data_IF_629551820080
#
_entry.id   IF_629551820080
#
_cell.length_a   1.000
_cell.length_b   1.000
_cell.length_c   1.000
_cell.angle_alpha   90.00
_cell.angle_beta   90.00
_cell.angle_gamma   90.00
#
_symmetry.space_group_name_H-M   'P 1'
#
loop_
_entity.id
_entity.type
_entity.pdbx_description
1 polymer ?
#
# COMPACT_ATOMS: atom_id res chain seq x y z
N UNK A 1 -5.99 23.98 6.60
CA UNK A 1 -6.95 23.61 7.88
C UNK A 1 -7.17 24.47 8.70
N UNK A 2 -8.92 24.51 9.32
CA UNK A 2 -8.53 25.25 10.57
C UNK A 2 -8.47 24.65 11.75
N UNK A 3 -7.79 25.23 13.02
CA UNK A 3 -7.07 24.59 14.01
C UNK A 3 -8.23 23.37 14.59
N UNK A 4 -9.87 24.18 14.67
CA UNK A 4 -10.57 23.22 15.16
C UNK A 4 -10.88 21.89 14.24
N UNK A 5 -10.48 21.35 13.20
CA UNK A 5 -11.10 20.91 12.17
C UNK A 5 -12.63 20.76 11.49
N UNK A 6 -13.03 20.07 11.06
CA UNK A 6 -14.14 19.84 10.33
C UNK A 6 -14.89 18.98 10.67
N UNK A 7 -16.57 18.70 10.64
CA UNK A 7 -17.06 17.89 10.41
C UNK A 7 -16.34 16.53 9.98
N UNK A 8 -16.53 15.28 10.61
CA UNK A 8 -15.80 14.18 10.43
C UNK A 8 -16.85 13.64 9.04
N UNK A 9 -16.40 13.30 7.87
CA UNK A 9 -18.03 12.81 6.79
C UNK A 9 -16.98 11.08 6.85
N UNK A 10 -18.03 10.52 6.35
CA UNK A 10 -17.76 9.41 6.28
C UNK A 10 -17.77 8.70 4.58
N UNK A 11 -16.56 8.49 4.03
CA UNK A 11 -16.21 8.48 2.76
C UNK A 11 -16.71 7.06 2.35
N UNK A 12 -16.43 5.63 2.60
CA UNK A 12 -16.67 4.83 2.37
C UNK A 12 -17.87 3.52 3.00
N UNK A 13 -18.20 3.19 2.26
CA UNK A 13 -19.50 2.41 2.76
C UNK A 13 -19.33 0.47 2.70
N UNK A 14 -18.49 0.21 1.70
CA UNK A 14 -18.08 -1.04 1.99
C UNK A 14 -16.50 -1.30 2.79
N UNK A 15 -16.83 -0.56 3.62
CA UNK A 15 -15.00 -0.93 4.45
C UNK A 15 -14.00 -0.16 3.58
N UNK A 16 -12.82 -0.65 3.91
CA UNK A 16 -11.44 -0.44 3.70
C UNK A 16 -10.28 0.09 5.15
N UNK A 17 -8.83 -0.04 3.64
CA UNK A 17 -7.72 0.15 5.12
C UNK A 17 -6.74 0.68 4.36
N UNK A 18 -5.89 0.80 5.01
CA UNK A 18 -4.75 2.28 4.65
C UNK A 18 -5.08 3.24 3.79
N UNK A 19 -5.97 4.14 4.07
CA UNK A 19 -5.89 5.32 3.37
C UNK A 19 -4.80 6.28 2.94
N UNK A 20 -4.49 6.64 1.75
CA UNK A 20 -3.76 7.83 1.02
C UNK A 20 -4.85 8.68 0.33
N UNK A 21 -4.37 10.24 0.54
CA UNK A 21 -4.91 11.19 -0.48
C UNK A 21 -4.29 11.27 -1.40
N UNK A 22 -4.52 11.95 -2.68
CA UNK A 22 -4.13 12.49 -3.83
C UNK A 22 -3.37 13.84 -3.83
N UNK A 23 -2.17 13.91 -4.10
CA UNK A 23 -1.30 15.21 -3.93
C UNK A 23 -2.35 16.58 -4.18
N UNK A 24 -3.12 16.47 -4.85
CA UNK A 24 -4.07 17.43 -4.74
C UNK A 24 -5.64 17.58 -3.65
N UNK A 25 -5.69 16.87 -2.77
CA UNK A 25 -6.91 16.32 -1.85
C UNK A 25 -7.92 16.42 -2.58
N UNK A 26 -8.04 15.71 -3.71
CA UNK A 26 -9.47 15.41 -4.29
C UNK A 26 -9.79 14.03 -4.11
N UNK A 27 -9.31 13.19 -4.08
CA UNK A 27 -9.68 11.26 -4.38
C UNK A 27 -9.00 11.04 -2.95
N UNK A 28 -9.53 10.21 -1.87
CA UNK A 28 -9.03 9.41 -1.21
C UNK A 28 -8.91 7.98 -2.21
N UNK A 29 -7.86 7.09 -1.71
CA UNK A 29 -6.89 6.17 -2.61
C UNK A 29 -7.24 5.42 -1.27
N UNK A 30 -7.61 3.97 -1.27
CA UNK A 30 -7.60 2.69 -0.31
C UNK A 30 -7.45 1.70 -0.43
N UNK A 31 -6.94 0.50 0.29
CA UNK A 31 -7.30 -0.94 -0.04
C UNK A 31 -9.10 -1.51 0.92
N UNK A 32 -9.15 -2.86 0.06
CA UNK A 32 -10.31 -3.20 0.53
C UNK A 32 -9.55 -4.69 1.11
N UNK A 33 -10.25 -5.48 1.64
CA UNK A 33 -9.88 -6.56 2.44
C UNK A 33 -9.42 -7.63 1.53
N UNK A 34 -9.23 -8.94 2.21
CA UNK A 34 -8.63 -10.20 1.51
C UNK A 34 -9.05 -10.79 0.13
N UNK A 35 -10.66 -10.60 -0.04
CA UNK A 35 -11.37 -11.17 -0.95
C UNK A 35 -11.53 -10.29 -1.94
N UNK A 36 -11.16 -9.07 -1.70
CA UNK A 36 -11.59 -7.78 -2.88
C UNK A 36 -10.39 -7.06 -3.23
N UNK A 37 -9.11 -7.57 -3.82
CA UNK A 37 -7.80 -7.02 -4.40
C UNK A 37 -7.94 -5.85 -4.88
N UNK A 38 -7.35 -5.18 -5.15
CA UNK A 38 -6.85 -4.39 -5.43
C UNK A 38 -6.82 -2.95 -5.16
N UNK A 39 -6.57 -1.62 -5.83
CA UNK A 39 -6.69 -0.54 -5.05
C UNK A 39 -8.07 -0.09 -5.72
N UNK A 40 -8.94 1.19 -4.67
CA UNK A 40 -9.68 1.51 -4.58
C UNK A 40 -9.27 2.70 -4.73
N UNK A 41 -10.88 4.01 -4.91
CA UNK A 41 -10.71 5.16 -4.97
C UNK A 41 -12.35 5.69 -4.48
N UNK A 42 -11.89 7.12 -3.91
CA UNK A 42 -13.59 7.92 -3.77
C UNK A 42 -13.47 9.05 -3.97
N UNK A 43 -14.09 9.76 -4.49
CA UNK A 43 -13.43 11.37 -3.86
C UNK A 43 -13.86 11.74 -2.74
N UNK A 44 -12.93 12.61 -2.58
CA UNK A 44 -13.12 13.23 -1.13
C UNK A 44 -14.50 14.10 -0.57
N UNK A 45 -14.86 14.51 -1.40
CA UNK A 45 -16.29 15.07 -0.96
C UNK A 45 -17.35 13.67 -1.11
N UNK A 46 -16.73 12.81 -1.44
CA UNK A 46 -17.91 11.43 -1.14
C UNK A 46 -18.92 11.26 -2.51
N UNK A 47 -19.01 9.96 -2.76
CA UNK A 47 -20.23 9.48 -3.87
C UNK A 47 -20.11 7.91 -4.27
N UNK A 48 -19.50 7.52 -5.56
CA UNK A 48 -19.46 6.17 -5.39
C UNK A 48 -18.01 5.60 -5.49
N UNK A 49 -17.59 4.30 -4.79
CA UNK A 49 -16.16 3.79 -4.59
C UNK A 49 -16.13 3.17 -5.77
N UNK A 50 -14.73 3.62 -6.66
CA UNK A 50 -14.60 2.52 -7.75
C UNK A 50 -13.24 1.83 -7.89
N UNK A 51 -13.20 0.62 -8.40
CA UNK A 51 -11.55 -0.44 -8.37
C UNK A 51 -10.45 0.81 -9.35
N UNK A 52 -9.51 1.25 -8.78
CA UNK A 52 -8.34 1.55 -9.83
C UNK A 52 -7.91 0.35 -10.59
N UNK A 53 -7.27 -0.51 -9.78
CA UNK A 53 -6.92 -1.61 -10.18
C UNK A 53 -6.41 -2.48 -9.78
N UNK A 54 -6.42 -3.96 -10.21
CA UNK A 54 -6.41 -5.19 -9.35
C UNK A 54 -5.41 -5.85 -9.17
N UNK A 55 -5.01 -5.63 -7.99
CA UNK A 55 -3.50 -6.45 -7.20
C UNK A 55 -3.13 -6.57 -5.82
N UNK A 56 -2.42 -7.24 -5.47
CA UNK A 56 -2.42 -8.58 -3.99
C UNK A 56 -1.55 -7.40 -3.43
N UNK A 57 -1.54 -6.33 -2.80
CA UNK A 57 -1.22 -5.55 -2.25
C UNK A 57 -1.12 -5.82 -0.39
N UNK A 58 0.08 -5.71 0.12
CA UNK A 58 -0.19 -5.58 1.61
C UNK A 58 -0.10 -4.54 2.14
N UNK A 59 -0.89 -3.95 3.19
CA UNK A 59 -1.11 -2.31 4.14
C UNK A 59 0.47 -1.93 4.20
N UNK A 60 0.57 -0.71 3.59
CA UNK A 60 1.95 -0.10 3.54
C UNK A 60 2.62 -0.51 2.69
N UNK A 61 2.51 -1.43 1.56
CA UNK A 61 3.10 -1.48 0.48
C UNK A 61 3.10 -0.73 -0.39
N UNK A 62 2.75 0.66 -0.72
CA UNK A 62 2.33 1.37 -2.18
C UNK A 62 1.78 2.93 -1.21
N UNK A 63 2.17 3.98 -2.44
CA UNK A 63 2.27 5.42 -2.49
C UNK A 63 1.86 6.38 -3.02
N UNK A 64 0.94 7.18 -2.86
CA UNK A 64 0.04 8.48 -4.08
C UNK A 64 1.69 8.88 -4.81
N UNK A 65 1.42 9.02 -5.49
CA UNK A 65 2.67 10.48 -6.28
C UNK A 65 1.35 11.34 -7.12
N UNK A 66 1.75 12.42 -7.90
CA UNK A 66 1.30 13.56 -8.89
C UNK A 66 1.41 12.55 -10.17
N UNK A 67 1.76 11.51 -10.82
CA UNK A 67 1.69 10.81 -11.88
C UNK A 67 0.82 9.66 -12.09
N UNK A 68 1.18 9.01 -10.47
CA UNK A 68 0.23 7.92 -10.37
C UNK A 68 0.82 6.78 -8.76
N UNK A 69 0.44 5.88 -9.21
CA UNK A 69 0.58 4.91 -8.16
C UNK A 69 2.08 4.33 -7.59
N UNK A 70 3.02 4.47 -6.97
CA UNK A 70 3.83 2.79 -6.85
C UNK A 70 3.15 2.05 -5.44
N UNK A 71 3.30 0.79 -5.97
CA UNK A 71 3.06 -0.13 -4.95
C UNK A 71 4.16 -1.61 -5.45
N UNK A 72 4.46 -2.07 -4.21
CA UNK A 72 4.65 -3.56 -4.19
C UNK A 72 3.96 -5.02 -4.51
N UNK A 73 4.15 -5.36 -5.00
CA UNK A 73 3.37 -7.07 -4.97
C UNK A 73 4.21 -8.22 -5.13
N UNK A 74 3.77 -9.30 -4.51
CA UNK A 74 4.55 -10.14 -3.66
C UNK A 74 4.63 -11.13 -4.82
N UNK A 75 5.57 -11.70 -5.15
CA UNK A 75 6.24 -12.83 -6.16
C UNK A 75 6.96 -14.16 -5.97
N UNK A 76 7.06 -14.52 -6.33
CA UNK A 76 7.74 -16.15 -5.80
C UNK A 76 8.91 -16.02 -5.30
N UNK A 77 9.56 -16.63 -4.85
CA UNK A 77 10.76 -17.14 -4.14
C UNK A 77 10.92 -15.62 -3.17
N UNK A 78 10.06 -14.76 -2.55
CA UNK A 78 10.54 -14.34 -1.47
C UNK A 78 11.12 -12.96 -2.15
N UNK A 79 10.51 -12.76 -3.28
CA UNK A 79 11.45 -11.22 -4.16
C UNK A 79 9.44 -10.26 -4.31
N UNK A 80 9.87 -9.22 -4.61
CA UNK A 80 8.60 -8.00 -4.36
C UNK A 80 8.81 -7.47 -6.05
N UNK A 81 7.90 -7.64 -6.83
CA UNK A 81 8.05 -6.40 -8.07
C UNK A 81 7.54 -5.12 -7.23
N UNK A 82 8.15 -4.04 -7.96
CA UNK A 82 7.71 -2.27 -7.87
C UNK A 82 7.19 -2.37 -8.77
N UNK A 83 6.09 -1.77 -9.19
CA UNK A 83 5.46 -1.31 -9.78
C UNK A 83 4.68 0.14 -9.91
N UNK A 84 4.55 0.72 -10.90
CA UNK A 84 3.74 2.09 -11.31
C UNK A 84 2.58 1.89 -11.84
N UNK A 85 1.61 2.31 -11.73
CA UNK A 85 -0.06 2.73 -12.44
C UNK A 85 -0.02 3.68 -12.15
N UNK A 86 0.06 4.24 -13.93
CA UNK A 86 0.31 5.58 -14.31
C UNK A 86 -1.16 6.21 -14.44
N UNK A 87 -1.56 7.24 -14.10
CA UNK A 87 -2.69 8.22 -14.41
C UNK A 87 -2.98 8.75 -15.25
N UNK A 88 -2.03 8.71 -16.64
CA UNK A 88 -2.63 9.28 -17.81
C UNK A 88 -2.90 8.11 -18.84
N UNK A 89 -2.33 7.13 -18.80
CA UNK A 89 -2.90 5.66 -19.54
C UNK A 89 -3.23 4.84 -19.25
N UNK A 90 -3.39 4.83 -17.94
CA UNK A 90 -4.74 3.81 -17.05
C UNK A 90 -3.70 2.41 -17.28
N UNK A 91 -2.38 2.49 -17.37
CA UNK A 91 -1.20 1.21 -17.52
C UNK A 91 -0.43 0.92 -16.16
N UNK A 92 -0.58 -0.27 -15.89
CA UNK A 92 0.72 -1.09 -14.80
C UNK A 92 1.81 -1.01 -15.52
N UNK A 93 3.52 -0.31 -15.28
CA UNK A 93 4.33 -1.20 -15.52
C UNK A 93 5.26 -1.70 -14.47
N UNK A 94 5.84 -2.07 -14.27
CA UNK A 94 7.27 -3.42 -13.05
C UNK A 94 7.69 -2.12 -13.99
N UNK A 95 8.96 -1.56 -12.86
CA UNK A 95 10.00 -1.32 -12.69
C UNK A 95 11.11 -1.68 -12.63
N UNK A 96 11.01 -2.48 -11.49
CA UNK A 96 12.10 -3.35 -10.98
C UNK A 96 11.57 -4.68 -10.22
N UNK A 97 12.51 -5.43 -10.15
CA UNK A 97 12.42 -6.44 -8.85
C UNK A 97 13.09 -6.42 -7.79
N UNK A 98 12.68 -6.34 -6.55
CA UNK A 98 13.67 -6.34 -5.10
C UNK A 98 13.12 -7.76 -4.81
N UNK A 99 15.36 -8.52 -4.93
CA UNK A 99 15.31 -9.56 -4.24
C UNK A 99 15.92 -9.61 -2.81
N UNK A 100 15.61 -10.99 -2.11
CA UNK A 100 16.03 -10.84 -0.98
C UNK A 100 16.97 -11.75 -0.66
N UNK A 101 17.79 -12.10 0.77
CA UNK A 101 18.58 -13.38 0.85
C UNK A 101 17.54 -14.66 1.05
N UNK A 102 16.34 -14.60 0.63
CA UNK A 102 15.78 -15.97 0.28
C UNK A 102 14.81 -16.12 2.02
N UNK A 103 13.88 -17.17 2.11
CA UNK A 103 13.35 -17.54 3.24
C UNK A 103 12.41 -16.84 3.77
N UNK A 104 12.83 -15.57 4.38
CA UNK A 104 12.05 -14.59 5.69
C UNK A 104 12.21 -13.65 4.96
N UNK A 105 12.55 -13.06 3.94
CA UNK A 105 12.86 -11.39 3.31
C UNK A 105 11.14 -11.16 2.82
N UNK A 106 10.97 -10.03 3.85
CA UNK A 106 9.65 -8.86 3.91
C UNK A 106 10.38 -7.63 3.41
N UNK A 107 9.17 -6.96 2.86
CA UNK A 107 9.36 -5.35 2.58
C UNK A 107 8.13 -5.22 3.61
N UNK A 108 8.39 -3.29 4.01
CA UNK A 108 7.33 -2.84 4.49
C UNK A 108 7.72 -1.39 4.39
N UNK A 109 6.43 -0.63 4.42
CA UNK A 109 6.59 1.03 4.72
C UNK A 109 7.37 1.60 3.51
N UNK A 110 7.07 1.24 2.18
CA UNK A 110 7.28 2.23 0.73
C UNK A 110 7.14 3.50 1.06
N UNK A 111 7.91 4.20 0.53
CA UNK A 111 7.51 5.30 0.38
C UNK A 111 8.23 6.23 -0.97
N UNK A 112 8.28 6.96 -1.28
CA UNK A 112 8.31 7.68 -2.04
C UNK A 112 8.66 9.63 -2.49
N UNK A 113 10.11 9.97 -2.93
CA UNK A 113 9.91 11.37 -2.74
C UNK A 113 9.44 11.98 -3.44
N UNK A 114 8.93 13.34 -3.01
CA UNK A 114 7.92 14.20 -3.71
C UNK A 114 8.50 14.55 -5.36
N UNK A 115 9.68 14.43 -5.91
CA UNK A 115 10.13 14.57 -7.44
C UNK A 115 10.54 12.77 -7.84
N UNK A 116 10.05 12.02 -6.96
CA UNK A 116 9.72 10.72 -7.70
C UNK A 116 10.98 10.30 -7.90
N UNK A 117 12.24 10.63 -7.61
CA UNK A 117 13.81 9.99 -7.67
C UNK A 117 14.19 8.78 -6.68
N UNK A 118 13.48 8.84 -5.65
CA UNK A 118 13.93 8.39 -4.51
C UNK A 118 12.91 7.00 -4.20
N UNK A 119 12.78 5.96 -3.66
CA UNK A 119 11.95 5.06 -3.26
C UNK A 119 12.74 4.46 -1.79
N UNK A 120 12.34 4.53 -0.52
CA UNK A 120 12.67 4.45 0.21
C UNK A 120 12.18 3.05 1.14
N UNK A 121 11.96 1.83 1.50
CA UNK A 121 11.17 0.69 2.20
C UNK A 121 12.16 0.46 3.36
N UNK A 122 11.70 -0.05 4.34
CA UNK A 122 12.19 -0.54 5.30
C UNK A 122 12.08 -2.08 4.58
N UNK A 123 13.35 -3.17 5.21
CA UNK A 123 13.56 -4.81 4.92
C UNK A 123 14.23 -5.15 5.73
N UNK A 124 13.12 -6.42 6.19
CA UNK A 124 13.38 -7.19 6.95
C UNK A 124 14.35 -8.55 6.38
N UNK A 125 15.57 -8.50 6.62
CA UNK A 125 16.83 -9.93 5.90
C UNK A 125 16.37 -11.37 6.64
N UNK A 126 16.64 -10.89 8.53
CA UNK A 126 16.31 -11.85 8.87
C UNK A 126 14.78 -12.46 10.00
N UNK A 127 14.31 -13.38 10.25
CA UNK A 127 13.32 -13.68 11.12
C UNK A 127 13.45 -14.67 11.86
N UNK A 128 13.80 -14.86 13.02
CA UNK A 128 14.12 -16.00 13.74
C UNK A 128 12.82 -15.89 15.19
N UNK A 129 12.46 -17.37 15.09
CA UNK A 129 11.52 -17.79 16.00
C UNK A 129 12.37 -19.38 16.93
N UNK A 130 11.63 -18.76 18.36
CA UNK A 130 11.81 -19.69 18.92
C UNK A 130 10.74 -20.67 19.96
N UNK A 131 10.32 -21.56 19.87
CA UNK A 131 9.24 -22.05 20.74
C UNK A 131 9.68 -22.65 21.79
N UNK A 132 9.06 -21.94 23.24
CA UNK A 132 9.69 -22.75 24.12
C UNK A 132 8.10 -23.34 25.02
N UNK A 133 7.94 -24.70 25.16
CA UNK A 133 7.29 -25.41 26.39
C UNK A 133 8.00 -24.92 27.77
N UNK A 134 6.81 -24.46 28.82
CA UNK A 134 6.79 -24.15 30.29
C UNK A 134 5.94 -24.97 30.91
N UNK A 135 6.37 -26.04 31.77
CA UNK A 135 5.70 -26.46 32.16
C UNK A 135 5.78 -26.10 33.89
N UNK A 136 4.94 -26.58 34.58
CA UNK A 136 4.62 -26.39 35.94
C UNK A 136 4.81 -25.11 36.51
N UNK A 137 4.45 -23.60 36.11
CA UNK A 137 4.47 -22.34 36.41
C UNK A 137 3.56 -22.80 37.54
N UNK A 138 3.69 -22.26 38.54
CA UNK A 138 2.86 -21.83 40.25
C UNK A 138 2.64 -20.41 40.19
#
# INVERSE_FOLDING_TARGET
>A
MPAAGGAAVQLTRGGGRNPAESTDGRTVYYLKGRNDPGLWQVSAEGGEETRVFEARIDPGNWAVTARGIYFLTRQPQFSYALEFFDFATRQTTQITTLEGPGGTFQISGLTISPDERWVLYAQRDKLDYDLMLVENFR
#
